data_IF_602975536009
#
_entry.id   IF_602975536009
#
_cell.length_a   1.000
_cell.length_b   1.000
_cell.length_c   1.000
_cell.angle_alpha   90.00
_cell.angle_beta   90.00
_cell.angle_gamma   90.00
#
_symmetry.space_group_name_H-M   'P 1'
#
loop_
_entity.id
_entity.type
_entity.pdbx_description
1 polymer ?
#
# COMPACT_ATOMS: atom_id res chain seq x y z
N UNK A 1 65.45 12.37 -27.56
CA UNK A 1 66.94 11.51 -26.33
C UNK A 1 67.73 12.93 -26.24
N UNK A 2 68.57 12.88 -25.52
CA UNK A 2 69.67 12.16 -24.69
C UNK A 2 69.08 11.42 -23.11
N UNK A 3 68.92 10.42 -22.31
CA UNK A 3 68.61 10.22 -21.02
C UNK A 3 70.02 10.44 -19.92
N UNK A 4 69.06 11.22 -19.12
CA UNK A 4 70.02 10.64 -17.68
C UNK A 4 69.21 11.23 -16.47
N UNK A 5 68.93 10.82 -15.17
CA UNK A 5 69.62 9.96 -14.39
C UNK A 5 68.77 9.64 -13.11
N UNK A 6 68.42 8.32 -12.54
CA UNK A 6 67.42 8.45 -11.31
C UNK A 6 68.83 8.35 -9.96
N UNK A 7 68.19 9.47 -9.10
CA UNK A 7 68.90 9.27 -7.76
C UNK A 7 68.00 8.90 -6.59
N UNK A 8 68.22 7.55 -6.17
CA UNK A 8 67.23 6.81 -5.22
C UNK A 8 68.09 7.62 -3.84
N UNK A 9 66.82 7.93 -3.12
CA UNK A 9 66.48 7.96 -1.77
C UNK A 9 66.28 6.97 -0.62
N UNK A 10 66.92 6.05 0.00
CA UNK A 10 66.51 5.41 0.50
C UNK A 10 67.14 5.42 2.03
N UNK A 11 65.88 5.56 3.29
CA UNK A 11 66.43 5.75 4.68
C UNK A 11 65.08 6.38 5.24
N UNK A 12 64.35 5.71 6.37
CA UNK A 12 64.79 4.48 7.24
C UNK A 12 63.46 4.44 8.14
N UNK A 13 62.76 3.37 8.74
CA UNK A 13 62.78 2.92 9.29
C UNK A 13 62.17 3.29 10.65
N UNK A 14 61.34 2.98 11.02
CA UNK A 14 61.10 2.61 12.75
C UNK A 14 59.73 1.62 12.42
N UNK A 15 60.37 0.49 12.75
CA UNK A 15 59.13 -0.90 13.39
C UNK A 15 58.84 -0.89 14.62
N UNK A 16 57.40 -0.84 14.66
CA UNK A 16 57.02 -1.27 15.90
C UNK A 16 55.80 -1.98 15.61
N UNK A 17 55.76 -3.43 16.09
CA UNK A 17 55.05 -4.27 15.97
C UNK A 17 54.48 -3.76 17.82
N UNK A 18 52.87 -4.14 17.28
CA UNK A 18 52.05 -4.86 18.86
C UNK A 18 50.76 -5.33 18.42
N UNK A 19 50.06 -6.05 18.12
CA UNK A 19 48.92 -7.24 17.96
C UNK A 19 48.29 -6.72 19.11
N UNK A 20 46.84 -6.36 18.29
CA UNK A 20 45.90 -6.13 19.88
C UNK A 20 44.29 -6.95 19.03
N UNK A 21 44.59 -7.60 19.56
CA UNK A 21 43.12 -8.77 19.47
C UNK A 21 41.96 -8.30 18.79
N UNK A 22 41.34 -8.76 17.54
CA UNK A 22 40.08 -8.47 16.63
C UNK A 22 39.20 -9.21 17.31
N UNK A 23 38.33 -8.40 18.16
CA UNK A 23 37.06 -8.50 18.68
C UNK A 23 35.88 -8.06 17.64
N UNK A 24 35.53 -9.04 16.84
CA UNK A 24 34.47 -8.88 16.04
C UNK A 24 33.76 -8.19 16.13
N UNK A 25 33.27 -6.98 16.10
CA UNK A 25 31.83 -5.94 16.53
C UNK A 25 30.82 -7.18 16.34
N UNK A 26 29.76 -7.34 17.49
CA UNK A 26 28.72 -8.74 17.72
C UNK A 26 27.78 -7.57 17.25
N UNK A 27 27.53 -7.91 15.91
CA UNK A 27 25.68 -6.87 15.30
C UNK A 27 24.82 -7.47 16.40
N UNK A 28 24.45 -6.79 17.18
CA UNK A 28 23.61 -6.56 18.27
C UNK A 28 22.29 -7.40 17.05
N UNK A 29 22.01 -8.61 16.80
CA UNK A 29 20.94 -9.09 15.94
C UNK A 29 19.58 -8.40 16.91
N UNK A 30 18.84 -7.94 16.23
CA UNK A 30 17.40 -7.26 16.49
C UNK A 30 16.44 -8.31 17.26
N UNK A 31 16.47 -8.19 18.43
CA UNK A 31 15.60 -8.87 19.76
C UNK A 31 14.50 -9.91 18.99
N UNK A 32 14.82 -11.01 19.07
CA UNK A 32 14.11 -11.76 18.85
C UNK A 32 12.19 -11.72 19.42
N UNK A 33 12.39 -10.86 20.28
CA UNK A 33 11.43 -9.93 20.86
C UNK A 33 10.34 -9.74 19.59
N UNK A 34 10.69 -9.03 18.40
CA UNK A 34 9.51 -8.29 17.66
C UNK A 34 9.09 -9.60 16.63
N UNK A 35 9.10 -10.72 16.89
CA UNK A 35 8.47 -12.34 15.92
C UNK A 35 7.66 -12.60 16.61
N UNK A 36 6.93 -12.21 17.89
CA UNK A 36 6.06 -12.20 18.77
C UNK A 36 5.09 -11.33 18.63
N UNK A 37 5.21 -10.39 17.48
CA UNK A 37 4.32 -9.63 17.32
C UNK A 37 2.92 -10.30 16.79
N UNK A 38 3.28 -11.87 15.70
CA UNK A 38 2.78 -12.59 14.38
C UNK A 38 1.69 -13.80 15.48
N UNK A 39 1.38 -13.76 16.47
CA UNK A 39 0.12 -14.63 16.97
C UNK A 39 -0.85 -13.89 17.80
N UNK A 40 -0.75 -12.22 17.58
CA UNK A 40 -2.07 -11.54 18.53
C UNK A 40 -3.27 -11.40 17.67
N UNK A 41 -3.02 -11.78 16.20
CA UNK A 41 -3.51 -11.39 14.88
C UNK A 41 -4.65 -12.53 15.37
N UNK A 42 -4.77 -13.75 15.33
CA UNK A 42 -5.71 -14.83 15.88
C UNK A 42 -6.23 -14.45 16.91
N UNK A 43 -6.38 -13.43 18.18
CA UNK A 43 -6.84 -13.62 18.71
C UNK A 43 -7.58 -12.06 18.87
N UNK A 44 -7.39 -11.25 17.50
CA UNK A 44 -8.35 -10.38 17.36
C UNK A 44 -10.16 -11.08 16.06
N UNK A 45 -9.37 -11.81 15.36
CA UNK A 45 -10.50 -12.78 15.65
C UNK A 45 -11.58 -13.46 15.81
N UNK A 46 -10.89 -13.53 17.31
CA UNK A 46 -12.50 -14.46 18.53
C UNK A 46 -12.75 -13.37 19.21
N UNK A 47 -12.67 -12.03 19.07
CA UNK A 47 -13.42 -11.27 19.56
C UNK A 47 -14.56 -10.40 18.98
N UNK A 48 -14.50 -10.91 17.61
CA UNK A 48 -15.34 -10.31 16.28
C UNK A 48 -16.34 -11.65 16.52
N UNK A 49 -15.87 -12.80 16.42
CA UNK A 49 -16.28 -13.83 16.68
C UNK A 49 -17.36 -14.42 18.29
N UNK A 50 -17.10 -13.38 18.86
CA UNK A 50 -17.85 -13.13 20.23
C UNK A 50 -18.95 -12.54 20.73
N UNK A 51 -19.03 -12.01 19.22
CA UNK A 51 -20.44 -11.41 19.15
C UNK A 51 -21.38 -12.86 18.67
N UNK A 52 -21.93 -13.45 19.08
CA UNK A 52 -22.77 -14.42 18.80
C UNK A 52 -22.85 -15.19 18.00
N UNK A 53 -22.13 -15.87 17.13
CA UNK A 53 -22.41 -16.88 15.59
C UNK A 53 -23.64 -17.93 16.15
N UNK A 54 -24.51 -17.86 16.98
CA UNK A 54 -25.20 -19.00 16.82
C UNK A 54 -26.67 -18.54 15.89
N UNK A 55 -26.72 -17.52 15.31
CA UNK A 55 -27.05 -17.48 14.37
C UNK A 55 -27.11 -16.57 12.64
N UNK A 56 -26.31 -17.44 12.34
CA UNK A 56 -25.83 -16.71 10.76
C UNK A 56 -26.82 -17.27 9.59
N UNK A 57 -27.79 -16.17 9.54
CA UNK A 57 -28.37 -16.52 8.09
C UNK A 57 -27.21 -17.24 7.05
N UNK A 58 -28.80 -18.04 6.27
CA UNK A 58 -28.00 -19.14 5.47
C UNK A 58 -26.76 -18.22 4.39
N UNK A 59 -25.68 -18.15 4.09
CA UNK A 59 -24.57 -17.77 3.56
C UNK A 59 -24.64 -17.16 2.08
N UNK A 60 -25.51 -16.57 2.02
CA UNK A 60 -25.63 -15.39 0.96
C UNK A 60 -24.27 -15.87 -0.32
N UNK A 61 -24.23 -15.87 -1.49
CA UNK A 61 -23.24 -15.50 -2.53
C UNK A 61 -22.73 -14.11 -2.16
N UNK A 62 -21.33 -14.20 -1.67
CA UNK A 62 -20.88 -13.18 -1.88
C UNK A 62 -20.55 -12.28 -2.72
N UNK A 63 -21.06 -11.18 -3.00
CA UNK A 63 -21.45 -10.43 -4.24
C UNK A 63 -19.95 -9.76 -4.86
N UNK A 64 -19.65 -8.87 -5.84
CA UNK A 64 -18.61 -8.99 -6.52
C UNK A 64 -18.03 -7.27 -5.35
N UNK A 65 -16.56 -6.98 -4.99
CA UNK A 65 -16.55 -6.50 -3.78
C UNK A 65 -16.73 -5.19 -4.34
N UNK A 66 -16.97 -4.76 -5.80
CA UNK A 66 -17.42 -3.08 -6.60
C UNK A 66 -18.44 -2.98 -6.12
N UNK A 67 -19.48 -4.10 -6.15
CA UNK A 67 -20.87 -3.90 -5.85
C UNK A 67 -21.10 -3.84 -4.53
N UNK A 68 -20.48 -4.40 -3.43
CA UNK A 68 -20.58 -3.90 -2.71
C UNK A 68 -19.72 -2.67 -1.86
N UNK A 69 -19.15 -2.25 -2.65
CA UNK A 69 -18.26 -0.80 -2.15
C UNK A 69 -19.47 0.43 -2.60
N UNK A 70 -19.89 -0.03 -3.61
CA UNK A 70 -21.01 1.15 -4.27
C UNK A 70 -21.97 1.11 -3.47
N UNK A 71 -22.77 -0.61 -2.91
CA UNK A 71 -24.15 -0.56 -2.00
C UNK A 71 -23.92 0.05 -0.68
N UNK A 72 -22.18 0.41 0.33
CA UNK A 72 -22.21 1.02 1.05
C UNK A 72 -21.61 2.45 1.06
N UNK A 73 -20.76 2.84 -0.12
CA UNK A 73 -20.53 3.77 0.20
C UNK A 73 -21.43 5.22 -0.28
N UNK A 74 -22.10 4.53 -1.35
CA UNK A 74 -23.10 5.10 -2.72
C UNK A 74 -24.12 5.47 -1.06
N UNK A 75 -24.07 7.09 -0.68
CA UNK A 75 -25.43 6.86 0.68
C UNK A 75 -26.46 7.56 -0.32
N UNK A 76 -26.85 8.44 -0.97
CA UNK A 76 -28.00 9.52 -1.62
C UNK A 76 -28.41 8.36 -2.53
N UNK A 77 -27.91 7.48 -3.08
CA UNK A 77 -28.17 6.02 -3.95
C UNK A 77 -28.14 6.74 -5.19
N UNK A 78 -27.28 7.75 -5.51
CA UNK A 78 -27.51 8.30 -7.24
C UNK A 78 -26.96 7.56 -8.00
N UNK A 79 -26.02 6.30 -7.46
CA UNK A 79 -25.27 5.24 -8.36
C UNK A 79 -23.80 5.71 -8.41
N UNK A 80 -23.44 7.29 -7.94
CA UNK A 80 -22.17 6.85 -8.10
C UNK A 80 -21.04 7.15 -6.53
N UNK A 81 -20.09 6.83 -6.34
CA UNK A 81 -19.51 7.49 -4.98
C UNK A 81 -18.04 8.27 -4.89
N UNK A 82 -18.55 9.25 -4.08
CA UNK A 82 -18.02 10.50 -4.37
C UNK A 82 -16.34 10.47 -3.11
N UNK A 83 -16.23 11.32 -3.78
CA UNK A 83 -14.71 11.58 -2.56
C UNK A 83 -15.23 11.89 -0.97
N UNK A 84 -16.36 12.83 -1.09
CA UNK A 84 -17.09 13.08 0.00
C UNK A 84 -17.91 12.58 0.62
N UNK A 85 -18.18 11.16 -0.01
CA UNK A 85 -18.90 9.48 0.66
C UNK A 85 -17.52 8.84 1.24
N UNK A 86 -16.82 8.73 0.47
CA UNK A 86 -15.87 8.67 1.32
C UNK A 86 -15.10 8.42 2.64
N UNK A 87 -15.07 10.02 2.77
CA UNK A 87 -14.53 10.91 3.55
C UNK A 87 -15.28 10.51 4.66
N UNK A 88 -16.72 11.17 4.54
CA UNK A 88 -17.62 10.64 5.79
C UNK A 88 -17.29 9.58 6.29
N UNK A 89 -17.60 7.82 5.37
CA UNK A 89 -17.50 6.80 6.03
C UNK A 89 -16.20 6.60 6.26
N UNK A 90 -14.83 7.34 6.49
CA UNK A 90 -13.43 6.75 7.14
C UNK A 90 -14.12 8.17 8.31
N UNK A 91 -14.41 8.76 8.21
CA UNK A 91 -14.73 9.91 9.69
C UNK A 91 -15.69 9.12 10.38
N UNK A 92 -16.60 8.69 10.06
CA UNK A 92 -17.80 7.44 10.83
C UNK A 92 -16.91 6.28 11.59
N UNK A 93 -15.68 5.50 10.78
CA UNK A 93 -15.02 4.43 11.34
C UNK A 93 -13.72 4.75 12.13
N UNK A 94 -14.01 6.35 12.04
CA UNK A 94 -12.26 6.85 12.84
C UNK A 94 -13.14 7.34 14.30
N UNK A 95 -14.70 7.81 14.27
CA UNK A 95 -15.05 8.08 15.45
C UNK A 95 -15.49 6.54 15.80
N UNK A 96 -15.49 5.48 15.75
CA UNK A 96 -16.35 4.43 16.42
C UNK A 96 -14.65 3.32 17.17
N UNK A 97 -13.56 4.41 16.83
CA UNK A 97 -12.52 3.61 17.21
C UNK A 97 -11.51 4.87 17.96
N UNK A 98 -12.23 6.15 18.37
CA UNK A 98 -11.44 6.51 19.11
C UNK A 98 -11.19 6.41 20.28
N UNK A 99 -12.45 5.83 21.12
CA UNK A 99 -12.43 4.86 22.57
C UNK A 99 -11.77 3.69 22.55
N UNK A 100 -11.09 3.35 21.56
CA UNK A 100 -10.42 1.87 21.29
C UNK A 100 -9.31 2.08 22.22
N UNK A 101 -9.09 1.64 23.38
CA UNK A 101 -7.97 1.22 23.95
C UNK A 101 -7.18 -0.18 23.47
N UNK A 102 -5.79 -0.26 23.41
CA UNK A 102 -4.95 -1.76 23.45
C UNK A 102 -4.25 -1.37 21.92
N UNK A 103 -3.38 -2.60 21.43
CA UNK A 103 -2.73 -2.73 20.42
C UNK A 103 -2.92 -2.91 18.95
N UNK A 104 -4.69 -3.35 19.47
CA UNK A 104 -5.67 -3.71 17.94
C UNK A 104 -6.44 -2.06 17.67
N UNK A 105 -6.57 -1.72 18.45
CA UNK A 105 -7.24 -0.15 17.86
C UNK A 105 -5.85 0.57 17.74
N UNK A 106 -4.26 0.66 18.03
CA UNK A 106 -3.53 0.70 17.33
C UNK A 106 -3.41 0.98 15.68
N UNK A 107 -3.28 -0.59 16.04
CA UNK A 107 -3.43 -1.05 14.38
C UNK A 107 -4.21 -0.60 13.54
N UNK A 108 -5.82 -0.86 14.06
CA UNK A 108 -6.85 0.04 13.33
C UNK A 108 -6.52 1.67 12.82
N UNK A 109 -5.76 2.12 13.50
CA UNK A 109 -5.52 3.50 13.22
C UNK A 109 -4.58 3.51 12.46
N UNK A 110 -3.64 2.99 12.34
CA UNK A 110 -2.70 3.19 11.66
C UNK A 110 -3.05 2.58 9.75
N UNK A 111 -4.10 1.67 9.87
CA UNK A 111 -4.54 1.09 8.63
C UNK A 111 -5.50 2.01 8.17
N UNK A 112 -6.40 3.19 8.72
CA UNK A 112 -7.09 3.94 8.71
C UNK A 112 -6.31 5.39 8.05
N UNK A 113 -5.41 5.47 8.75
CA UNK A 113 -4.49 6.57 8.17
C UNK A 113 -3.95 6.19 6.88
N UNK A 114 -3.48 5.38 6.99
CA UNK A 114 -2.97 4.50 5.14
C UNK A 114 -3.89 4.76 4.54
N UNK A 115 -4.68 4.09 4.45
CA UNK A 115 -6.58 4.24 3.73
C UNK A 115 -6.41 5.55 3.46
N UNK A 116 -6.68 6.57 4.59
CA UNK A 116 -7.04 8.33 4.26
C UNK A 116 -5.93 8.71 2.83
N UNK A 117 -5.01 8.54 3.71
CA UNK A 117 -3.56 9.07 2.66
C UNK A 117 -3.50 8.17 1.15
N UNK A 118 -3.88 7.11 1.16
CA UNK A 118 -4.04 6.72 -0.02
C UNK A 118 -5.06 6.64 -0.77
N UNK A 119 -6.43 6.88 -0.10
CA UNK A 119 -7.57 7.02 -0.79
C UNK A 119 -7.97 8.27 -1.83
N UNK A 120 -7.49 9.39 -2.09
CA UNK A 120 -7.60 10.61 -2.75
C UNK A 120 -6.98 10.07 -4.35
N UNK A 121 -5.53 9.46 -4.11
CA UNK A 121 -4.58 8.85 -5.59
C UNK A 121 -5.48 7.38 -6.29
N UNK A 122 -6.21 6.82 -5.14
CA UNK A 122 -6.90 5.61 -5.70
C UNK A 122 -8.50 5.85 -6.20
N UNK A 123 -8.69 7.20 -5.51
CA UNK A 123 -9.94 7.28 -6.01
C UNK A 123 -9.57 7.75 -7.76
N UNK A 124 -8.47 8.82 -7.68
CA UNK A 124 -8.37 9.88 -9.15
C UNK A 124 -7.79 8.10 -10.28
N UNK A 125 -7.23 7.27 -9.33
CA UNK A 125 -6.91 6.17 -10.69
C UNK A 125 -8.43 5.49 -10.99
N UNK A 126 -9.54 5.44 -10.32
CA UNK A 126 -10.28 4.76 -10.44
C UNK A 126 -11.53 5.33 -11.09
N UNK A 127 -11.69 6.90 -11.20
CA UNK A 127 -12.15 7.71 -11.38
C UNK A 127 -11.43 8.35 -13.00
N UNK A 128 -12.34 7.16 -13.95
CA UNK A 128 -11.49 7.04 -15.35
C UNK A 128 -12.03 8.28 -16.39
N UNK A 129 -13.10 8.77 -16.15
CA UNK A 129 -13.78 9.63 -16.89
C UNK A 129 -13.47 10.87 -16.22
N UNK A 130 -13.67 11.02 -15.03
CA UNK A 130 -12.89 12.54 -14.61
C UNK A 130 -14.33 13.43 -13.87
N UNK A 131 -15.19 12.61 -13.65
CA UNK A 131 -16.62 13.38 -13.30
C UNK A 131 -16.98 13.24 -11.81
N UNK A 132 -15.51 13.17 -10.92
CA UNK A 132 -15.94 13.16 -9.73
C UNK A 132 -16.49 12.17 -8.74
N UNK A 133 -16.83 11.23 -9.40
CA UNK A 133 -17.54 9.81 -8.92
C UNK A 133 -16.95 8.58 -9.33
N UNK A 134 -17.02 7.51 -8.71
CA UNK A 134 -16.68 6.33 -9.42
C UNK A 134 -18.02 5.34 -9.10
N UNK A 135 -18.62 5.33 -10.95
CA UNK A 135 -19.60 4.11 -11.15
C UNK A 135 -19.21 3.19 -10.49
N UNK A 136 -20.26 2.21 -10.97
CA UNK A 136 -20.11 1.10 -10.93
C UNK A 136 -19.57 0.30 -11.71
N UNK A 137 -19.01 0.89 -12.86
CA UNK A 137 -18.24 0.33 -14.22
C UNK A 137 -16.74 0.27 -13.31
N UNK A 138 -16.62 1.54 -13.05
CA UNK A 138 -15.03 1.85 -12.21
C UNK A 138 -14.95 0.82 -11.06
N UNK A 139 -15.42 0.90 -9.95
CA UNK A 139 -15.62 -0.12 -8.68
C UNK A 139 -15.81 -1.33 -9.38
N UNK A 140 -15.72 -2.10 -10.45
CA UNK A 140 -15.69 -3.22 -10.73
C UNK A 140 -14.33 -3.66 -10.85
N UNK A 141 -13.49 -2.52 -11.29
CA UNK A 141 -11.93 -2.95 -11.29
C UNK A 141 -11.16 -3.28 -9.61
N UNK A 142 -12.04 -2.48 -9.21
CA UNK A 142 -11.77 -3.01 -7.78
C UNK A 142 -11.82 -4.50 -7.24
N UNK A 143 -12.59 -4.98 -7.96
CA UNK A 143 -13.20 -6.43 -7.96
C UNK A 143 -11.97 -7.51 -8.73
N UNK A 144 -11.84 -6.72 -10.35
CA UNK A 144 -10.55 -7.66 -10.99
C UNK A 144 -9.33 -7.30 -10.08
N UNK A 145 -8.93 -6.39 -9.27
CA UNK A 145 -8.07 -6.63 -8.73
C UNK A 145 -7.61 -7.35 -7.32
N UNK A 146 -9.54 -7.28 -6.92
CA UNK A 146 -9.71 -8.62 -5.86
C UNK A 146 -8.92 -10.26 -6.50
N UNK A 147 -9.53 -10.27 -7.44
CA UNK A 147 -9.21 -11.24 -8.33
C UNK A 147 -7.41 -11.80 -8.91
N UNK A 148 -6.99 -10.78 -9.38
CA UNK A 148 -5.65 -10.69 -9.56
C UNK A 148 -4.97 -10.76 -8.55
N UNK A 149 -5.23 -11.13 -7.44
CA UNK A 149 -3.92 -11.44 -6.33
C UNK A 149 -4.58 -12.40 -5.36
N UNK A 150 -5.58 -13.37 -6.01
CA UNK A 150 -5.75 -15.12 -5.66
C UNK A 150 -4.83 -15.38 -6.49
N UNK A 151 -4.56 -16.89 -6.35
CA UNK A 151 -3.88 -18.14 -6.83
C UNK A 151 -3.87 -17.99 -8.31
N UNK A 152 -3.16 -18.21 -8.99
CA UNK A 152 -3.42 -17.85 -10.55
C UNK A 152 -3.85 -16.57 -11.43
N UNK A 153 -4.05 -15.52 -10.41
CA UNK A 153 -4.75 -14.29 -10.91
C UNK A 153 -2.84 -13.45 -11.58
N UNK A 154 -2.93 -12.68 -12.30
CA UNK A 154 -1.91 -12.00 -12.74
C UNK A 154 -1.35 -10.97 -12.33
N UNK A 155 -1.47 -10.63 -10.89
CA UNK A 155 -0.70 -9.24 -10.42
C UNK A 155 0.98 -9.96 -9.94
N UNK A 156 1.18 -11.60 -9.76
CA UNK A 156 2.04 -11.96 -9.33
C UNK A 156 3.05 -12.10 -10.45
N UNK A 157 2.90 -12.18 -11.65
CA UNK A 157 3.10 -11.85 -13.25
C UNK A 157 3.69 -10.62 -13.47
N UNK A 158 2.96 -9.34 -13.41
CA UNK A 158 2.60 -8.30 -12.97
C UNK A 158 4.36 -7.78 -12.33
N UNK A 159 4.27 -7.98 -11.32
CA UNK A 159 4.99 -7.63 -10.30
C UNK A 159 6.63 -7.82 -10.87
N UNK A 160 6.49 -9.35 -10.88
CA UNK A 160 7.62 -9.96 -11.82
C UNK A 160 8.47 -9.67 -12.98
N UNK A 161 7.28 -9.27 -13.92
CA UNK A 161 7.87 -8.28 -14.95
C UNK A 161 8.13 -7.38 -14.83
N UNK A 162 7.69 -6.37 -13.61
CA UNK A 162 7.79 -4.72 -12.96
C UNK A 162 9.46 -4.79 -12.70
N UNK A 163 9.73 -6.07 -11.79
CA UNK A 163 11.15 -6.33 -10.93
C UNK A 163 11.97 -6.63 -12.23
N UNK A 164 11.81 -7.30 -12.59
CA UNK A 164 13.04 -7.51 -14.16
C UNK A 164 13.11 -6.32 -15.03
N UNK A 165 11.80 -5.32 -15.34
CA UNK A 165 12.50 -4.20 -15.77
C UNK A 165 13.33 -3.12 -15.25
N UNK A 166 12.88 -3.24 -13.70
CA UNK A 166 13.63 -2.01 -12.73
C UNK A 166 15.60 -2.76 -12.89
N UNK A 167 15.14 -4.05 -12.29
CA UNK A 167 17.00 -4.73 -12.46
C UNK A 167 17.52 -4.68 -13.68
N UNK A 168 18.18 -3.78 -13.46
CA UNK A 168 18.91 -3.18 -15.46
C UNK A 168 20.11 -4.43 -15.26
N UNK A 169 20.82 -4.76 -14.26
CA UNK A 169 22.23 -5.32 -14.72
C UNK A 169 22.32 -6.72 -14.29
N UNK A 170 20.92 -7.47 -13.91
CA UNK A 170 20.29 -8.39 -14.16
C UNK A 170 20.75 -9.23 -12.81
N UNK A 171 21.06 -9.05 -11.91
CA UNK A 171 21.59 -9.39 -10.91
C UNK A 171 20.80 -9.96 -9.82
N UNK A 172 19.34 -10.06 -10.20
CA UNK A 172 18.00 -10.69 -9.44
C UNK A 172 17.91 -10.11 -8.00
N UNK A 173 18.62 -8.48 -7.93
CA UNK A 173 18.29 -7.34 -7.06
C UNK A 173 17.99 -6.44 -7.08
N UNK A 174 17.31 -5.21 -6.38
CA UNK A 174 17.19 -4.10 -6.62
C UNK A 174 17.95 -3.18 -5.81
N UNK A 175 19.21 -2.40 -6.40
CA UNK A 175 19.51 -1.48 -5.36
C UNK A 175 19.05 0.39 -5.23
N UNK A 176 19.35 1.18 -4.41
CA UNK A 176 18.64 2.12 -4.56
C UNK A 176 19.22 3.12 -5.86
N UNK A 177 19.82 2.91 -6.28
CA UNK A 177 20.15 3.57 -7.61
C UNK A 177 19.36 3.33 -8.98
N UNK A 178 19.00 1.81 -8.62
CA UNK A 178 18.16 1.34 -10.03
C UNK A 178 16.94 1.91 -9.71
N UNK A 179 16.38 1.78 -8.45
CA UNK A 179 15.13 2.30 -7.78
C UNK A 179 15.10 3.56 -8.37
N UNK A 180 16.15 4.57 -7.79
CA UNK A 180 15.97 5.70 -8.25
C UNK A 180 16.14 6.34 -9.91
N UNK A 181 16.73 5.81 -10.93
CA UNK A 181 16.72 5.38 -11.89
C UNK A 181 15.28 4.98 -12.80
N UNK A 182 15.04 3.90 -12.45
CA UNK A 182 13.88 3.24 -12.92
C UNK A 182 12.67 4.09 -12.90
N UNK A 183 12.91 4.53 -11.65
CA UNK A 183 11.72 5.71 -10.80
C UNK A 183 11.29 6.77 -12.26
N UNK A 184 12.14 7.00 -12.96
CA UNK A 184 12.86 8.23 -14.09
C UNK A 184 12.54 8.15 -15.20
N UNK A 185 13.36 6.98 -15.59
CA UNK A 185 13.17 6.03 -16.67
C UNK A 185 12.10 6.34 -17.39
N UNK A 186 11.71 7.17 -18.29
CA UNK A 186 10.26 7.03 -19.87
C UNK A 186 9.96 5.97 -20.04
N UNK A 187 11.27 4.52 -20.27
CA UNK A 187 11.06 3.72 -20.52
C UNK A 187 10.23 2.35 -19.74
N UNK A 188 11.36 2.70 -18.71
CA UNK A 188 10.75 1.76 -17.29
C UNK A 188 9.11 1.73 -16.82
N UNK A 189 8.80 3.62 -17.12
CA UNK A 189 7.38 4.21 -16.44
C UNK A 189 6.49 3.14 -17.75
N UNK A 190 6.81 3.15 -18.64
CA UNK A 190 6.05 3.30 -20.24
C UNK A 190 5.60 1.48 -20.09
N UNK A 191 7.09 0.98 -19.98
CA UNK A 191 6.26 -0.59 -20.05
C UNK A 191 5.86 -1.14 -18.82
N UNK A 192 6.13 -0.86 -17.78
CA UNK A 192 5.33 -1.26 -16.30
C UNK A 192 4.13 -0.80 -16.23
N UNK A 193 3.74 0.69 -16.95
CA UNK A 193 2.30 0.92 -16.98
C UNK A 193 1.68 0.28 -17.90
N UNK A 194 2.07 -0.25 -19.31
CA UNK A 194 1.95 -0.79 -20.46
C UNK A 194 1.35 -2.48 -19.79
N UNK A 195 2.30 -2.87 -19.19
CA UNK A 195 1.78 -4.13 -18.44
C UNK A 195 0.70 -4.20 -17.31
N UNK A 196 0.43 -2.87 -16.86
CA UNK A 196 -0.67 -3.21 -15.64
C UNK A 196 -1.58 -2.67 -16.72
N UNK A 197 -2.06 -1.87 -17.69
CA UNK A 197 -2.86 -1.52 -18.35
C UNK A 197 -3.62 -2.95 -19.40
N UNK A 198 -3.08 -3.36 -19.01
CA UNK A 198 -2.90 -5.09 -19.94
C UNK A 198 -3.84 -5.81 -19.19
N UNK A 199 -3.27 -6.09 -17.39
CA UNK A 199 -3.87 -6.17 -16.52
C UNK A 199 -5.43 -5.65 -16.51
N UNK A 200 -5.35 -4.38 -16.03
CA UNK A 200 -6.52 -3.53 -15.57
C UNK A 200 -6.76 -2.29 -16.78
N UNK A 201 -7.34 -2.58 -17.77
CA UNK A 201 -7.64 -1.76 -18.62
C UNK A 201 -8.39 0.01 -17.96
N UNK A 202 -8.17 0.09 -17.10
CA UNK A 202 -8.70 1.60 -16.03
C UNK A 202 -9.18 2.74 -16.83
N UNK A 203 -8.14 2.89 -17.76
CA UNK A 203 -7.85 4.48 -18.55
C UNK A 203 -8.26 4.02 -20.28
N UNK A 204 -8.55 4.73 -21.04
CA UNK A 204 -9.24 4.43 -22.33
C UNK A 204 -7.32 3.99 -22.95
N UNK A 205 -6.34 4.17 -22.60
CA UNK A 205 -5.28 3.52 -23.09
C UNK A 205 -3.86 3.49 -22.17
N UNK A 206 -3.10 3.06 -22.07
CA UNK A 206 -1.46 2.52 -21.43
C UNK A 206 -0.69 3.93 -21.07
N UNK A 207 -1.13 5.12 -22.24
CA UNK A 207 -0.08 6.26 -22.55
C UNK A 207 -1.14 7.66 -21.24
N UNK A 208 -2.63 7.02 -21.23
CA UNK A 208 -3.17 8.19 -20.29
C UNK A 208 -2.72 7.40 -18.91
N UNK A 209 -2.85 6.10 -18.68
CA UNK A 209 -2.36 5.75 -17.22
C UNK A 209 -0.59 6.32 -17.14
N UNK A 210 -0.12 6.13 -17.57
CA UNK A 210 1.53 6.68 -17.73
C UNK A 210 1.48 7.96 -16.99
N UNK A 211 0.83 9.17 -17.69
CA UNK A 211 0.97 10.23 -17.25
C UNK A 211 0.38 10.10 -15.32
N UNK A 212 -0.71 9.49 -15.23
CA UNK A 212 -0.67 8.85 -14.10
C UNK A 212 -0.17 8.55 -12.69
N UNK A 213 0.59 7.36 -13.94
CA UNK A 213 1.36 6.94 -12.80
C UNK A 213 2.85 7.56 -12.62
N UNK A 214 3.07 8.81 -13.05
CA UNK A 214 4.21 9.87 -13.30
C UNK A 214 3.47 10.72 -12.08
N UNK A 215 2.54 11.07 -12.27
CA UNK A 215 1.80 11.68 -11.23
C UNK A 215 1.70 11.46 -9.43
N UNK A 216 1.92 10.07 -9.48
CA UNK A 216 1.75 9.56 -8.62
C UNK A 216 3.30 9.03 -7.50
N UNK A 217 4.47 8.77 -8.97
CA UNK A 217 5.86 8.70 -7.98
C UNK A 217 6.12 10.34 -7.62
N UNK A 218 6.06 11.12 -8.43
CA UNK A 218 6.26 12.63 -7.82
C UNK A 218 5.58 12.51 -6.38
N UNK A 219 4.14 12.25 -6.29
CA UNK A 219 3.49 12.74 -5.48
C UNK A 219 4.22 11.86 -4.54
N UNK A 220 4.94 10.60 -4.26
CA UNK A 220 5.73 10.03 -3.35
C UNK A 220 6.73 10.61 -2.37
N UNK A 221 7.52 11.35 -3.92
CA UNK A 221 8.96 12.03 -3.92
C UNK A 221 8.99 12.77 -2.87
N UNK A 222 7.78 13.99 -2.20
CA UNK A 222 7.95 14.50 -1.83
C UNK A 222 8.43 16.20 -2.59
N UNK A 223 7.95 15.71 -3.80
CA UNK A 223 8.45 17.50 -4.79
C UNK A 223 7.24 18.71 -4.86
N UNK A 224 8.02 19.71 -3.75
CA UNK A 224 7.41 21.21 -4.02
C UNK A 224 8.18 21.99 -5.16
N UNK A 225 8.71 20.78 -5.85
CA UNK A 225 9.37 21.45 -6.95
C UNK A 225 8.50 22.24 -8.20
N UNK A 226 8.09 23.45 -8.47
CA UNK A 226 7.65 24.28 -9.39
C UNK A 226 7.89 23.81 -10.83
N UNK A 227 7.49 22.70 -11.26
CA UNK A 227 7.54 22.63 -12.61
C UNK A 227 8.39 21.44 -13.67
N UNK A 228 8.64 20.76 -12.69
CA UNK A 228 9.69 19.49 -13.21
C UNK A 228 9.24 18.33 -11.83
N UNK A 229 8.86 16.58 -12.69
CA UNK A 229 9.26 15.67 -11.50
C UNK A 229 10.49 15.96 -11.27
N UNK A 230 10.46 16.19 -9.93
CA UNK A 230 11.60 16.26 -8.91
C UNK A 230 11.31 14.64 -8.68
N UNK A 231 12.12 13.52 -9.31
CA UNK A 231 11.67 12.19 -8.54
C UNK A 231 12.39 11.74 -7.33
N UNK A 232 11.75 10.87 -7.55
CA UNK A 232 12.15 10.05 -5.96
C UNK A 232 13.57 10.19 -5.47
N UNK A 233 14.17 10.99 -4.82
CA UNK A 233 15.46 11.46 -4.39
C UNK A 233 16.15 9.75 -3.65
N UNK A 234 17.58 10.12 -4.06
CA UNK A 234 18.07 8.43 -3.27
C UNK A 234 18.09 8.27 -1.97
N UNK A 235 17.47 9.14 -1.31
CA UNK A 235 17.30 9.07 0.51
C UNK A 235 15.80 8.44 0.03
N UNK A 236 14.98 9.48 -0.10
CA UNK A 236 13.14 8.86 0.00
C UNK A 236 13.49 7.34 -0.26
N UNK A 237 14.02 6.90 -1.80
CA UNK A 237 13.85 5.81 -2.30
C UNK A 237 14.77 4.82 -1.16
N UNK A 238 16.17 4.89 -0.29
CA UNK A 238 16.95 3.97 0.56
C UNK A 238 15.75 3.82 1.62
N UNK A 239 15.00 5.02 2.24
CA UNK A 239 13.69 4.42 3.36
C UNK A 239 12.79 4.19 2.88
N UNK A 240 12.07 3.97 1.59
CA UNK A 240 11.07 2.65 1.30
C UNK A 240 12.07 1.41 0.71
N UNK A 241 13.20 1.19 0.66
CA UNK A 241 13.89 0.04 0.65
C UNK A 241 13.98 -0.73 1.91
N UNK A 242 13.95 0.19 2.85
CA UNK A 242 14.22 -0.88 4.29
C UNK A 242 13.05 -1.09 4.76
N UNK A 243 11.55 -0.76 4.32
CA UNK A 243 10.19 -1.39 4.88
C UNK A 243 10.46 -2.83 3.78
N UNK A 244 11.03 -2.71 2.82
CA UNK A 244 11.06 -3.95 1.80
C UNK A 244 12.13 -5.27 2.06
N UNK A 245 13.34 -4.25 2.46
CA UNK A 245 14.80 -5.03 2.92
C UNK A 245 14.75 -5.68 3.81
N UNK A 246 14.43 -7.10 4.20
CA UNK A 246 14.33 -7.79 5.48
C UNK A 246 15.39 -8.33 5.74
N UNK A 247 16.75 -8.75 5.13
CA UNK A 247 18.19 -9.18 5.64
C UNK A 247 18.82 -7.99 5.72
N UNK A 248 18.65 -6.69 5.49
CA UNK A 248 19.38 -5.50 5.58
C UNK A 248 20.77 -5.17 5.03
N UNK A 249 20.26 -6.18 3.80
CA UNK A 249 21.77 -6.18 2.76
C UNK A 249 21.81 -4.65 2.03
N UNK A 250 20.82 -3.68 2.11
CA UNK A 250 21.08 -2.73 1.22
C UNK A 250 20.17 -2.96 -0.55
N UNK A 251 19.57 -3.85 -0.46
CA UNK A 251 19.24 -4.50 -2.04
C UNK A 251 17.72 -5.05 -1.34
N UNK A 252 16.81 -5.19 -2.63
CA UNK A 252 15.91 -5.34 -2.25
C UNK A 252 15.53 -7.11 -3.32
N UNK A 253 15.46 -8.37 -2.94
CA UNK A 253 15.43 -9.22 -3.94
C UNK A 253 14.11 -10.05 -4.19
N UNK A 254 14.41 -10.44 -5.07
CA UNK A 254 12.92 -10.90 -5.79
C UNK A 254 11.45 -11.53 -4.79
N UNK A 255 12.62 -12.42 -3.29
CA UNK A 255 12.00 -13.22 -2.91
C UNK A 255 11.37 -12.43 -2.05
N UNK A 256 12.20 -11.12 -1.20
CA UNK A 256 11.33 -10.39 -0.55
C UNK A 256 10.16 -9.72 -0.98
N UNK A 257 10.19 -8.68 -2.09
CA UNK A 257 9.20 -8.54 -2.86
C UNK A 257 8.29 -9.56 -3.37
N UNK A 258 8.29 -10.76 -3.26
CA UNK A 258 7.28 -11.63 -3.00
C UNK A 258 6.45 -12.37 -1.95
N UNK A 259 7.80 -11.97 -0.49
CA UNK A 259 7.00 -12.41 0.38
C UNK A 259 6.03 -11.11 1.21
N UNK A 260 6.58 -9.80 0.88
CA UNK A 260 5.58 -8.71 0.81
C UNK A 260 4.25 -8.72 0.18
N UNK A 261 4.15 -8.84 -1.40
CA UNK A 261 3.50 -9.26 -1.89
C UNK A 261 2.75 -9.91 -1.69
N UNK A 262 2.74 -11.47 -1.49
CA UNK A 262 1.70 -12.47 -0.27
C UNK A 262 1.32 -12.06 0.36
N UNK A 263 2.17 -11.04 1.71
CA UNK A 263 1.61 -10.54 2.93
C UNK A 263 0.43 -9.36 2.84
N UNK A 264 0.59 -8.70 1.79
CA UNK A 264 -0.46 -7.32 1.67
C UNK A 264 -1.48 -8.01 0.60
N UNK A 265 -1.37 -8.95 0.30
CA UNK A 265 -2.25 -9.63 -0.85
C UNK A 265 -3.31 -10.50 -0.39
N UNK A 266 -2.88 -11.25 0.96
CA UNK A 266 -3.35 -11.81 1.39
C UNK A 266 -4.67 -10.98 3.12
N UNK A 267 -3.54 -9.76 2.86
CA UNK A 267 -4.91 -8.90 4.18
C UNK A 267 -5.71 -8.55 3.21
N UNK A 268 -5.45 -7.42 1.90
CA UNK A 268 -6.35 -7.01 1.28
C UNK A 268 -7.35 -8.15 1.02
N UNK A 269 -7.19 -9.62 0.90
CA UNK A 269 -8.21 -11.05 0.41
C UNK A 269 -8.92 -10.66 1.50
N UNK A 270 -8.21 -10.47 3.09
CA UNK A 270 -9.10 -10.67 4.30
C UNK A 270 -9.93 -9.80 4.51
N UNK A 271 -9.29 -8.46 4.49
CA UNK A 271 -10.26 -7.32 3.92
C UNK A 271 -11.51 -6.94 2.96
N UNK A 272 -11.46 -7.58 2.29
CA UNK A 272 -12.40 -7.85 1.00
C UNK A 272 -13.32 -8.87 1.37
N UNK A 273 -13.35 -9.65 2.14
CA UNK A 273 -14.33 -10.90 2.60
C UNK A 273 -14.96 -10.35 3.94
N UNK A 274 -14.02 -9.17 4.69
CA UNK A 274 -15.10 -9.00 5.78
C UNK A 274 -15.87 -7.68 5.00
N UNK A 275 -15.08 -6.72 4.03
CA UNK A 275 -16.50 -5.63 3.45
C UNK A 275 -17.77 -6.54 2.99
N UNK A 276 -17.30 -7.42 2.06
CA UNK A 276 -18.23 -8.17 1.71
C UNK A 276 -19.54 -9.12 2.49
N UNK A 277 -19.29 -9.54 3.32
CA UNK A 277 -19.85 -9.70 4.90
C UNK A 277 -20.96 -9.11 5.32
N UNK A 278 -19.91 -7.92 5.77
CA UNK A 278 -20.80 -6.57 6.64
C UNK A 278 -20.94 -5.91 5.81
N UNK A 279 -20.97 -5.44 4.69
CA UNK A 279 -21.28 -4.70 3.30
C UNK A 279 -22.73 -4.72 3.55
N UNK A 280 -23.53 -5.32 3.41
CA UNK A 280 -25.03 -5.45 3.26
C UNK A 280 -25.60 -4.87 4.80
N UNK A 281 -25.34 -5.31 5.73
CA UNK A 281 -25.39 -4.75 7.14
C UNK A 281 -25.24 -3.28 7.29
N UNK A 282 -23.63 -3.03 6.72
CA UNK A 282 -23.53 -1.44 7.06
C UNK A 282 -24.42 -0.66 5.99
N UNK A 283 -24.67 -0.82 4.64
CA UNK A 283 -25.67 -0.38 4.03
C UNK A 283 -27.55 0.12 4.48
N UNK A 284 -27.53 -0.94 5.16
CA UNK A 284 -28.72 -0.79 6.07
C UNK A 284 -28.84 0.01 6.87
N UNK A 285 -27.33 0.01 8.31
CA UNK A 285 -27.22 0.98 9.05
C UNK A 285 -27.27 2.29 8.64
N UNK A 286 -26.07 2.79 7.62
CA UNK A 286 -25.97 4.02 6.99
C UNK A 286 -26.99 4.42 6.68
N UNK A 287 -28.54 4.20 5.92
CA UNK A 287 -29.70 4.58 5.94
C UNK A 287 -30.28 4.80 7.03
N UNK A 288 -29.79 4.26 8.21
CA UNK A 288 -31.06 5.08 9.32
C UNK A 288 -30.17 6.48 9.83
N UNK A 289 -30.04 7.57 8.62
CA UNK A 289 -29.64 8.74 9.59
C UNK A 289 -30.57 8.90 10.80
N UNK A 290 -29.26 9.41 11.85
CA UNK A 290 -29.85 9.65 12.89
C UNK A 290 -30.14 11.28 12.84
N UNK A 291 -31.13 11.18 12.60
CA UNK A 291 -32.45 12.41 12.19
C UNK A 291 -33.06 12.40 13.64
N UNK A 292 -32.11 12.32 14.54
CA UNK A 292 -33.38 12.54 15.76
C UNK A 292 -34.44 13.10 15.40
N UNK A 293 -35.62 12.34 15.62
CA UNK A 293 -36.96 12.69 16.09
C UNK A 293 -37.15 13.35 17.14
N UNK A 294 -36.94 14.77 16.79
CA UNK A 294 -37.31 16.07 17.49
C UNK A 294 -39.08 15.66 17.15
N UNK A 295 -39.63 14.76 17.93
CA UNK A 295 -41.09 15.04 18.25
C UNK A 295 -41.28 14.22 20.04
N UNK A 296 -41.37 14.78 20.62
CA UNK A 296 -42.47 14.54 21.79
C UNK A 296 -41.67 15.55 22.61
N UNK A 297 -42.51 16.58 23.62
CA UNK A 297 -43.73 17.06 23.58
C UNK A 297 -44.28 18.18 23.77
N UNK A 298 -44.90 18.86 22.90
CA UNK A 298 -45.45 20.38 23.42
C UNK A 298 -47.17 19.61 23.98
N UNK A 299 -47.56 19.40 25.14
CA UNK A 299 -48.78 19.28 26.27
C UNK A 299 -48.84 19.74 27.29
N UNK A 300 -49.80 20.69 27.63
CA UNK A 300 -50.50 21.69 28.61
C UNK A 300 -50.77 22.91 28.49
N UNK A 301 -51.65 23.44 28.02
CA UNK A 301 -52.85 23.28 28.55
C UNK A 301 -52.76 23.53 29.97
N UNK A 302 -53.86 24.52 30.48
CA UNK A 302 -54.90 25.12 30.37
C UNK A 302 -55.42 25.25 31.36
#
# INVERSE_FOLDING_TARGET
MPARSLSVSVSRLARIRASASAVPARIQRPSIKTMTRKLYLFQLLLLISAYDVSSQPPQQPLQPLGDVLLMVLDKDKDKKVTMSEINAQMAQLENLFQHGEGPEADEYRRLLLGAKAAAPKAFQLLDSNRDDGLSRTELRYVTKFEKSLKKGGGMKELLRDVFATLDADGDDRLGVDELAEGSRSDEVIAEATSKFHALFPIRKSAKELESFVRDAIGSIGGGKGKGGIDALDRDTVAEGMKWIDDDGDGYVQRKEVGKYYNAAGRKFLEISKTIKQMGPMLAMFGGMDMGGGGGGGGGGGG
#
